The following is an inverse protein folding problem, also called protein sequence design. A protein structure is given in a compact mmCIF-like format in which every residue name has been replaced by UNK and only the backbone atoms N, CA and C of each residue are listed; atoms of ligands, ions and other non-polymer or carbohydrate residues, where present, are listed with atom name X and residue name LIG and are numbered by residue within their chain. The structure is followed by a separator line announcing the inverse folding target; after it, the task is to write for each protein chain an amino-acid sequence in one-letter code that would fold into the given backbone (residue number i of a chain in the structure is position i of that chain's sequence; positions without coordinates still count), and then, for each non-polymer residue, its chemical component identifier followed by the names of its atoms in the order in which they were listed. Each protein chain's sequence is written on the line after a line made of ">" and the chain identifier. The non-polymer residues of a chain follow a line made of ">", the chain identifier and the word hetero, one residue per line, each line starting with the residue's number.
data_IF_090227902631
#
_entry.id   IF_090227902631
#
_cell.length_a   1.000
_cell.length_b   1.000
_cell.length_c   1.000
_cell.angle_alpha   90.00
_cell.angle_beta   90.00
_cell.angle_gamma   90.00
#
_symmetry.space_group_name_H-M   'P 1'
#
loop_
_entity.id
_entity.type
_entity.pdbx_description
1 polymer ?
#
# COMPACT_ATOMS: atom_id res chain seq x y z
N UNK A 1 -6.47 -30.98 26.73
CA UNK A 1 -5.86 -31.03 25.76
C UNK A 1 -5.53 -29.71 25.77
N UNK A 2 -4.51 -28.93 25.19
CA UNK A 2 -3.56 -27.49 25.42
C UNK A 2 -5.08 -27.20 24.60
N UNK A 3 -5.67 -25.60 25.72
CA UNK A 3 -6.45 -24.68 24.96
C UNK A 3 -6.06 -24.40 23.90
N UNK A 4 -7.39 -24.25 22.29
CA UNK A 4 -7.08 -23.38 20.92
C UNK A 4 -5.70 -21.84 21.54
N UNK A 5 -4.89 -21.94 20.74
CA UNK A 5 -5.14 -20.18 20.97
C UNK A 5 -5.58 -19.21 20.34
N UNK A 6 -5.86 -18.14 21.13
CA UNK A 6 -6.88 -17.17 20.82
C UNK A 6 -5.99 -16.09 20.14
N UNK A 7 -6.59 -15.27 18.85
CA UNK A 7 -6.31 -14.45 18.10
C UNK A 7 -7.22 -13.24 17.82
N UNK A 8 -6.94 -12.46 17.84
CA UNK A 8 -7.52 -10.97 18.04
C UNK A 8 -7.37 -10.34 16.72
N UNK A 9 -7.89 -10.07 16.05
CA UNK A 9 -7.68 -9.12 14.49
C UNK A 9 -8.46 -8.12 14.42
N UNK A 10 -8.13 -7.06 14.37
CA UNK A 10 -8.86 -5.54 13.80
C UNK A 10 -8.62 -5.44 13.14
N UNK A 11 -9.73 -4.88 12.29
CA UNK A 11 -9.67 -5.07 10.84
C UNK A 11 -10.38 -5.93 9.96
N UNK A 12 -11.01 -7.08 10.50
CA UNK A 12 -11.42 -8.41 10.21
C UNK A 12 -12.31 -8.59 8.80
N UNK A 13 -12.63 -7.78 9.10
CA UNK A 13 -14.09 -7.12 7.21
C UNK A 13 -13.14 -6.61 6.38
N UNK A 14 -12.03 -6.18 6.70
CA UNK A 14 -10.73 -5.85 5.53
C UNK A 14 -10.21 -7.06 4.54
N UNK A 15 -9.84 -6.50 4.04
CA UNK A 15 -9.11 -7.74 2.50
C UNK A 15 -8.45 -8.61 3.80
N UNK A 16 -7.48 -8.36 4.05
CA UNK A 16 -6.41 -9.23 4.51
C UNK A 16 -6.80 -9.94 5.89
N UNK A 17 -7.75 -8.79 6.85
CA UNK A 17 -8.26 -10.01 7.52
C UNK A 17 -9.50 -10.93 7.67
N UNK A 18 -9.66 -10.94 6.44
CA UNK A 18 -10.50 -11.89 5.72
C UNK A 18 -9.85 -13.11 5.40
N UNK A 19 -9.07 -12.97 4.90
CA UNK A 19 -7.49 -14.19 4.77
C UNK A 19 -6.78 -14.50 5.79
N UNK A 20 -6.48 -13.51 6.88
CA UNK A 20 -5.64 -14.08 8.11
C UNK A 20 -6.63 -15.22 9.15
N UNK A 21 -8.21 -14.50 8.95
CA UNK A 21 -9.21 -15.66 8.92
C UNK A 21 -9.07 -16.64 9.31
N UNK A 22 -9.31 -17.27 7.72
CA UNK A 22 -9.38 -18.22 7.10
C UNK A 22 -8.10 -19.00 7.44
N UNK A 23 -7.14 -18.51 7.39
CA UNK A 23 -5.74 -18.77 7.84
C UNK A 23 -5.57 -19.83 8.87
N UNK A 24 -6.07 -18.74 10.06
CA UNK A 24 -5.89 -18.82 11.36
C UNK A 24 -6.82 -20.05 12.14
N UNK A 25 -8.03 -20.31 11.57
CA UNK A 25 -9.42 -21.13 11.64
C UNK A 25 -8.68 -22.49 11.42
N UNK A 26 -7.88 -22.18 9.93
CA UNK A 26 -7.27 -23.56 9.40
C UNK A 26 -6.06 -24.43 9.92
N UNK A 27 -5.35 -23.17 11.30
CA UNK A 27 -4.37 -23.59 12.24
C UNK A 27 -4.84 -23.86 13.83
N UNK A 28 -6.33 -23.94 13.34
CA UNK A 28 -6.98 -24.55 14.98
C UNK A 28 -7.11 -23.02 16.02
N UNK A 29 -6.68 -21.76 15.43
CA UNK A 29 -7.38 -20.96 16.37
C UNK A 29 -8.62 -20.53 17.05
N UNK A 30 -8.67 -20.16 18.27
CA UNK A 30 -10.07 -19.36 18.30
C UNK A 30 -10.00 -17.93 17.88
N UNK A 31 -10.70 -17.71 16.71
CA UNK A 31 -10.44 -16.36 16.02
C UNK A 31 -11.65 -15.37 16.23
N UNK A 32 -11.09 -14.08 17.14
CA UNK A 32 -11.81 -13.02 17.44
C UNK A 32 -11.63 -11.63 16.58
N UNK A 33 -12.61 -10.97 16.47
CA UNK A 33 -12.79 -10.19 15.35
C UNK A 33 -13.07 -8.66 15.89
N UNK A 34 -12.68 -7.69 15.92
CA UNK A 34 -12.98 -6.11 16.16
C UNK A 34 -13.87 -5.41 14.92
N UNK A 35 -15.41 -5.54 15.60
CA UNK A 35 -16.01 -4.76 14.16
C UNK A 35 -16.38 -3.34 14.56
N UNK A 36 -16.90 -2.52 13.27
CA UNK A 36 -17.42 -1.33 13.89
C UNK A 36 -18.81 -1.44 13.75
N UNK A 37 -19.99 -0.92 14.57
CA UNK A 37 -21.21 -0.83 14.20
C UNK A 37 -21.67 -0.19 12.99
N UNK A 38 -22.51 -1.06 12.42
CA UNK A 38 -22.77 0.04 10.66
C UNK A 38 -23.94 0.09 10.97
N UNK A 39 -24.93 0.56 10.14
CA UNK A 39 -26.99 0.30 9.91
C UNK A 39 -26.50 -0.40 8.92
N UNK A 40 -25.89 -0.99 8.00
CA UNK A 40 -25.74 -1.87 7.14
C UNK A 40 -24.96 -2.74 7.59
N UNK A 41 -25.25 -4.13 7.01
CA UNK A 41 -24.20 -5.39 7.22
C UNK A 41 -22.61 -4.92 6.07
N UNK A 42 -21.63 -5.34 7.15
CA UNK A 42 -20.02 -4.71 6.12
C UNK A 42 -19.43 -6.12 6.77
N UNK A 43 -19.81 -7.51 7.01
CA UNK A 43 -19.00 -8.86 7.32
C UNK A 43 -18.89 -9.56 5.81
N UNK A 44 -19.15 -9.15 4.79
CA UNK A 44 -19.22 -9.82 3.24
C UNK A 44 -18.35 -10.81 2.86
N UNK A 45 -16.86 -10.51 3.91
CA UNK A 45 -15.47 -10.54 3.19
C UNK A 45 -15.71 -12.03 3.78
N UNK A 46 -16.54 -12.11 5.53
CA UNK A 46 -16.18 -13.16 6.11
C UNK A 46 -17.42 -13.85 5.86
N UNK A 47 -18.08 -13.99 4.53
CA UNK A 47 -19.43 -15.20 4.29
C UNK A 47 -18.66 -16.63 4.69
N UNK A 48 -17.61 -17.01 4.22
CA UNK A 48 -17.09 -18.07 4.79
C UNK A 48 -16.92 -18.84 5.82
N UNK A 49 -16.52 -17.45 6.88
CA UNK A 49 -16.28 -17.81 7.93
C UNK A 49 -17.10 -17.21 9.61
N UNK A 50 -18.07 -16.32 8.84
CA UNK A 50 -18.63 -15.52 9.88
C UNK A 50 -19.10 -16.53 10.85
N UNK A 51 -19.28 -17.86 10.91
CA UNK A 51 -20.34 -18.72 11.92
C UNK A 51 -18.72 -19.16 13.02
N UNK A 52 -17.66 -19.59 12.40
CA UNK A 52 -17.01 -19.79 12.88
C UNK A 52 -15.72 -18.83 14.04
N UNK A 53 -15.97 -17.23 13.64
CA UNK A 53 -15.15 -15.91 14.38
C UNK A 53 -16.42 -15.62 15.27
N UNK A 54 -15.75 -14.75 16.73
CA UNK A 54 -16.55 -14.60 17.08
C UNK A 54 -16.68 -12.46 16.63
N UNK A 55 -16.97 -11.82 16.86
CA UNK A 55 -17.07 -10.48 16.53
C UNK A 55 -17.45 -9.62 17.82
N UNK A 56 -16.41 -8.78 17.98
CA UNK A 56 -16.81 -7.27 18.87
C UNK A 56 -17.18 -6.32 18.25
N UNK A 57 -18.34 -5.66 18.71
CA UNK A 57 -18.61 -4.71 18.73
C UNK A 57 -17.51 -3.65 19.38
N UNK A 58 -16.59 -2.53 18.64
CA UNK A 58 -15.65 -1.98 18.56
C UNK A 58 -15.15 -1.02 17.36
N UNK A 59 -14.17 -0.21 18.36
CA UNK A 59 -13.33 0.89 16.86
C UNK A 59 -11.94 1.16 17.80
N UNK A 60 -10.94 0.99 16.96
CA UNK A 60 -9.65 1.36 17.28
C UNK A 60 -9.13 2.62 18.03
N UNK A 61 -10.36 3.70 17.50
CA UNK A 61 -9.88 5.04 18.18
C UNK A 61 -10.91 5.12 19.35
N UNK A 62 -11.46 3.78 20.42
CA UNK A 62 -12.16 3.88 21.58
C UNK A 62 -11.06 3.15 22.20
N UNK A 63 -10.45 3.08 22.96
CA UNK A 63 -9.62 2.97 24.18
C UNK A 63 -10.34 2.06 25.15
N UNK A 64 -11.78 2.15 25.67
CA UNK A 64 -13.02 1.43 26.59
C UNK A 64 -12.91 0.17 25.43
N UNK A 65 -13.51 0.37 24.69
CA UNK A 65 -13.84 -0.69 23.94
C UNK A 65 -13.11 -1.90 23.82
N UNK A 66 -11.63 -1.33 23.21
CA UNK A 66 -10.08 -2.12 23.04
C UNK A 66 -10.22 -3.05 24.93
N UNK A 67 -10.22 -2.01 25.78
CA UNK A 67 -9.46 -2.38 26.87
C UNK A 67 -10.44 -3.74 27.16
N UNK A 68 -12.05 -3.50 27.28
CA UNK A 68 -12.97 -4.37 27.90
C UNK A 68 -12.63 -5.53 26.69
N UNK A 69 -12.51 -5.71 25.36
CA UNK A 69 -12.37 -6.58 24.64
C UNK A 69 -11.31 -7.82 24.84
N UNK A 70 -10.00 -6.63 24.69
CA UNK A 70 -8.89 -7.45 25.41
C UNK A 70 -8.65 -7.93 26.71
N UNK A 71 -9.36 -7.61 27.66
CA UNK A 71 -9.44 -7.96 29.11
C UNK A 71 -10.53 -9.38 29.15
N UNK A 72 -11.48 -9.37 28.03
CA UNK A 72 -12.47 -10.68 28.14
C UNK A 72 -11.21 -11.84 27.41
N UNK A 73 -11.29 -11.77 26.02
CA UNK A 73 -10.55 -12.25 24.99
C UNK A 73 -9.41 -13.10 25.24
N UNK A 74 -8.64 -12.44 26.49
CA UNK A 74 -7.23 -12.35 26.60
C UNK A 74 -6.49 -13.34 25.48
N UNK A 75 -6.33 -12.58 24.45
CA UNK A 75 -5.79 -13.23 23.12
C UNK A 75 -4.52 -13.74 23.88
N UNK A 76 -3.75 -14.28 22.58
CA UNK A 76 -1.93 -15.20 22.65
C UNK A 76 -1.64 -14.51 21.65
N UNK A 77 -2.37 -13.79 20.37
CA UNK A 77 -2.11 -13.20 19.63
C UNK A 77 -3.00 -11.95 19.19
N UNK A 78 -2.56 -11.07 18.83
CA UNK A 78 -3.06 -9.48 17.89
C UNK A 78 -2.24 -9.46 17.08
N UNK A 79 -3.74 -9.49 15.84
CA UNK A 79 -3.17 -8.73 14.69
C UNK A 79 -3.65 -7.31 14.48
N UNK A 80 -2.91 -6.29 14.71
CA UNK A 80 -3.52 -4.94 14.11
C UNK A 80 -3.70 -4.74 12.33
N UNK A 81 -4.89 -4.51 11.90
CA UNK A 81 -5.00 -4.29 10.25
C UNK A 81 -5.98 -3.50 10.48
N UNK A 82 -6.00 -2.71 11.55
CA UNK A 82 -7.58 -1.55 11.22
C UNK A 82 -7.02 -0.49 10.76
N UNK A 83 -7.58 0.07 9.80
CA UNK A 83 -6.60 1.83 9.41
C UNK A 83 -7.52 2.37 8.34
N UNK A 84 -7.62 3.49 8.57
CA UNK A 84 -8.34 4.30 7.38
C UNK A 84 -6.79 4.01 6.04
N UNK A 85 -6.94 3.04 5.33
CA UNK A 85 -6.20 2.72 4.17
C UNK A 85 -6.12 3.10 2.81
N UNK A 86 -6.78 4.43 2.60
CA UNK A 86 -6.93 4.87 1.37
C UNK A 86 -5.95 6.00 0.87
N UNK A 87 -4.98 6.26 0.39
CA UNK A 87 -3.97 7.60 0.41
C UNK A 87 -4.86 8.67 -0.10
N UNK A 88 -4.96 8.54 -0.85
CA UNK A 88 -6.14 9.81 -1.52
C UNK A 88 -6.97 10.55 -0.32
N UNK A 89 -7.76 9.64 -0.10
CA UNK A 89 -8.67 9.90 0.98
C UNK A 89 -7.85 10.74 2.28
N UNK A 90 -6.63 10.05 2.70
CA UNK A 90 -6.03 10.66 4.18
C UNK A 90 -5.92 12.02 4.34
N UNK A 91 -5.79 12.93 2.52
CA UNK A 91 -5.39 14.48 2.50
C UNK A 91 -6.53 15.00 2.63
N UNK A 92 -7.83 14.60 2.09
CA UNK A 92 -9.24 15.17 2.77
C UNK A 92 -9.56 14.93 4.26
N UNK A 93 -9.12 13.14 4.95
CA UNK A 93 -9.22 13.61 6.59
C UNK A 93 -8.35 12.89 7.01
N UNK A 94 -7.40 14.18 7.13
CA UNK A 94 -5.85 13.52 7.80
C UNK A 94 -5.97 13.21 9.29
N UNK A 95 -6.90 14.38 9.93
CA UNK A 95 -7.14 13.75 11.52
C UNK A 95 -7.94 12.36 11.55
N UNK A 96 -8.52 12.01 11.06
CA UNK A 96 -9.56 10.70 11.17
C UNK A 96 -8.40 9.60 10.75
N UNK A 97 -7.55 10.10 9.62
CA UNK A 97 -6.25 9.02 9.27
C UNK A 97 -5.73 9.02 10.80
N UNK A 98 -4.71 10.14 11.25
CA UNK A 98 -3.77 9.99 12.20
C UNK A 98 -4.12 9.50 13.30
N UNK A 99 -5.53 9.59 13.35
CA UNK A 99 -5.91 9.27 14.90
C UNK A 99 -6.16 7.37 14.62
N UNK A 100 -6.83 7.09 13.85
CA UNK A 100 -7.09 5.71 13.17
C UNK A 100 -6.47 4.60 13.13
N UNK A 101 -5.41 5.46 12.01
CA UNK A 101 -4.21 4.68 11.53
C UNK A 101 -2.71 4.52 12.54
N UNK A 102 -2.46 5.81 13.27
CA UNK A 102 -1.46 6.05 13.95
C UNK A 102 -1.69 5.88 15.35
N UNK A 103 -2.77 6.88 16.02
CA UNK A 103 -2.40 7.13 17.47
C UNK A 103 -3.51 5.67 18.16
N UNK A 104 -3.91 5.08 17.21
CA UNK A 104 -5.42 3.69 17.46
C UNK A 104 -3.72 2.36 17.64
N UNK A 105 -2.80 2.14 17.18
CA UNK A 105 -2.02 1.40 17.70
C UNK A 105 -1.24 1.67 19.24
N UNK A 106 -1.32 2.97 19.69
CA UNK A 106 -0.65 3.42 21.29
C UNK A 106 -2.16 3.05 21.85
N UNK A 107 -3.37 2.89 21.65
CA UNK A 107 -4.29 2.67 22.32
C UNK A 107 -4.64 1.32 22.21
N UNK A 108 -4.11 0.44 21.45
CA UNK A 108 -3.97 -0.89 21.27
C UNK A 108 -3.33 -1.45 22.21
N UNK A 109 -2.06 -0.99 22.19
CA UNK A 109 -0.79 -1.30 23.06
C UNK A 109 -1.10 -1.21 24.84
N UNK A 110 -1.28 0.29 24.83
CA UNK A 110 -1.85 0.20 25.82
C UNK A 110 -2.93 -0.80 26.79
N UNK A 111 -4.22 -0.96 26.12
CA UNK A 111 -4.93 -1.63 26.38
C UNK A 111 -4.41 -2.75 26.76
N UNK A 112 -3.56 -3.45 25.79
CA UNK A 112 -2.72 -5.00 25.98
C UNK A 112 -2.27 -4.51 27.42
N UNK A 113 -1.14 -3.69 27.65
CA UNK A 113 -0.64 -3.63 28.78
C UNK A 113 -1.69 -3.00 30.19
N UNK A 114 -2.66 -2.01 30.23
CA UNK A 114 -3.61 -2.28 31.02
C UNK A 114 -4.23 -3.63 31.45
N UNK A 115 -4.73 -4.46 30.83
CA UNK A 115 -5.12 -5.77 31.11
C UNK A 115 -4.49 -7.01 31.64
N UNK A 116 -2.56 -6.54 31.66
CA UNK A 116 -1.48 -7.21 32.61
C UNK A 116 -0.99 -8.81 31.35
N UNK A 117 -1.03 -8.14 30.29
CA UNK A 117 -0.89 -8.58 29.00
C UNK A 117 0.46 -8.81 28.34
N UNK A 118 1.13 -7.84 28.42
CA UNK A 118 2.35 -7.42 27.67
C UNK A 118 3.48 -8.75 27.51
N UNK A 119 3.63 -9.62 28.36
CA UNK A 119 4.53 -10.51 28.34
C UNK A 119 3.86 -11.91 27.67
N UNK A 120 2.76 -11.63 28.03
CA UNK A 120 1.98 -13.12 27.10
C UNK A 120 1.42 -13.26 25.77
N UNK A 121 0.95 -11.62 25.23
CA UNK A 121 0.28 -11.22 24.04
C UNK A 121 1.46 -11.11 23.00
N UNK A 122 1.31 -12.08 21.80
CA UNK A 122 2.24 -11.08 20.73
C UNK A 122 1.42 -10.78 19.86
N UNK A 123 2.16 -8.95 19.35
CA UNK A 123 1.16 -8.12 18.63
C UNK A 123 2.07 -8.13 17.48
N UNK A 124 1.28 -7.86 15.95
CA UNK A 124 1.51 -8.11 14.81
C UNK A 124 0.92 -6.47 14.27
N UNK A 125 1.52 -5.33 13.92
CA UNK A 125 1.48 -4.37 12.79
C UNK A 125 1.38 -4.45 11.43
N UNK A 126 0.09 -4.22 10.83
CA UNK A 126 0.16 -3.63 9.34
C UNK A 126 1.03 -2.88 9.08
N UNK A 127 2.63 -2.41 8.98
CA UNK A 127 3.09 -1.00 8.41
C UNK A 127 3.04 -1.17 7.17
N UNK A 128 3.65 -0.24 6.79
CA UNK A 128 3.57 -0.21 4.89
C UNK A 128 4.45 0.41 4.15
N UNK A 129 4.94 0.20 2.63
CA UNK A 129 5.59 0.60 2.14
C UNK A 129 5.72 1.92 1.57
N UNK A 130 4.47 2.38 2.01
CA UNK A 130 3.99 4.27 1.88
C UNK A 130 5.07 4.69 3.03
N UNK A 131 5.56 4.53 3.75
CA UNK A 131 6.46 5.05 4.72
C UNK A 131 7.79 5.13 4.10
N UNK A 132 8.32 4.31 2.90
CA UNK A 132 8.98 5.09 2.17
C UNK A 132 8.71 6.08 1.05
N UNK A 133 7.90 6.35 0.85
CA UNK A 133 6.95 7.61 0.40
C UNK A 133 8.16 7.81 -0.96
N UNK A 134 8.60 9.59 -0.61
CA UNK A 134 9.58 9.47 -2.03
C UNK A 134 11.51 9.08 -2.08
N UNK A 135 11.54 7.69 -1.20
CA UNK A 135 12.75 7.30 -1.11
C UNK A 135 13.09 7.18 -2.52
N UNK A 136 15.12 7.86 -2.48
CA UNK A 136 15.25 7.85 -3.59
C UNK A 136 16.23 6.13 -3.71
N UNK A 137 15.99 5.10 -3.14
CA UNK A 137 16.58 3.81 -2.90
C UNK A 137 15.86 3.25 -4.04
N UNK A 138 16.52 2.77 -5.26
CA UNK A 138 15.36 1.81 -5.95
C UNK A 138 14.83 0.55 -5.42
N UNK A 139 15.42 -0.29 -4.36
CA UNK A 139 15.02 -1.38 -3.90
C UNK A 139 15.23 -0.79 -2.43
N UNK A 140 13.97 -0.76 -1.98
CA UNK A 140 13.49 -0.57 -0.75
C UNK A 140 13.80 -1.72 0.70
N UNK A 141 14.62 -1.91 1.71
CA UNK A 141 14.72 -2.90 2.54
C UNK A 141 14.30 -2.41 3.86
N UNK A 142 14.59 -3.33 5.13
CA UNK A 142 14.33 -3.04 6.20
C UNK A 142 15.15 -1.66 7.11
N UNK A 143 16.60 -1.69 6.09
CA UNK A 143 17.52 -0.38 6.68
C UNK A 143 17.30 0.85 5.58
N UNK A 144 16.32 1.01 5.07
CA UNK A 144 16.13 1.95 3.96
C UNK A 144 15.75 3.16 4.66
N UNK A 145 16.21 4.24 4.48
CA UNK A 145 15.51 5.76 5.56
C UNK A 145 14.28 5.50 4.73
N UNK A 146 13.09 5.89 5.64
CA UNK A 146 11.75 6.49 5.46
C UNK A 146 11.04 8.21 4.86
N UNK A 147 10.14 8.12 4.11
CA UNK A 147 10.47 9.43 3.36
C UNK A 147 8.67 9.72 3.58
N UNK A 148 7.83 9.76 4.31
CA UNK A 148 6.96 9.33 3.92
C UNK A 148 6.19 10.59 3.08
N UNK A 149 5.38 11.02 2.29
CA UNK A 149 4.77 11.91 1.56
C UNK A 149 2.99 12.27 1.75
N UNK A 150 2.48 11.16 2.41
CA UNK A 150 1.15 11.24 2.92
C UNK A 150 0.77 11.20 3.98
N UNK A 151 -0.40 12.01 4.94
CA UNK A 151 -1.02 11.64 6.16
C UNK A 151 -0.85 9.96 6.48
N UNK A 152 -1.26 9.65 5.46
CA UNK A 152 -1.41 7.79 5.70
C UNK A 152 0.23 7.43 5.89
N UNK A 153 1.07 7.89 5.18
CA UNK A 153 2.42 7.51 5.12
C UNK A 153 2.98 7.73 6.53
N UNK A 154 3.14 9.19 6.90
CA UNK A 154 3.11 9.39 8.52
C UNK A 154 2.22 8.79 9.43
N UNK A 155 1.22 8.27 9.73
CA UNK A 155 0.58 7.98 10.68
C UNK A 155 0.50 6.35 10.59
N UNK A 156 1.11 5.41 9.35
CA UNK A 156 1.99 4.41 9.75
C UNK A 156 3.49 4.57 9.74
N UNK A 157 4.31 5.23 9.64
CA UNK A 157 5.17 5.69 10.29
C UNK A 157 5.63 5.67 11.95
N UNK A 158 4.54 6.62 12.19
CA UNK A 158 4.33 6.72 13.84
C UNK A 158 4.17 5.50 14.31
N UNK A 159 3.13 4.51 13.96
CA UNK A 159 2.79 3.50 14.35
C UNK A 159 3.48 2.33 14.14
N UNK A 160 4.43 2.56 13.09
CA UNK A 160 5.62 1.56 12.87
C UNK A 160 7.08 1.83 14.07
N UNK A 161 7.17 3.29 14.49
CA UNK A 161 8.18 3.47 15.37
C UNK A 161 7.35 3.32 16.94
N UNK A 162 5.60 3.38 17.46
CA UNK A 162 5.28 2.64 18.54
C UNK A 162 6.11 0.95 18.65
N UNK A 163 5.39 0.33 17.68
CA UNK A 163 5.47 -0.71 17.92
C UNK A 163 7.60 -0.93 18.03
N UNK A 164 8.13 -0.15 17.72
CA UNK A 164 9.66 -0.79 18.22
C UNK A 164 9.76 -0.21 19.27
N UNK A 165 9.72 0.78 19.90
CA UNK A 165 9.51 1.49 20.95
C UNK A 165 9.08 0.87 22.24
N UNK A 166 7.70 0.20 22.12
CA UNK A 166 7.19 -0.44 22.95
C UNK A 166 7.74 -2.21 23.34
N UNK A 167 8.61 -2.52 22.10
CA UNK A 167 9.32 -3.69 21.84
C UNK A 167 10.37 -3.58 22.63
N UNK A 168 11.18 -2.63 22.27
CA UNK A 168 11.92 -2.10 23.48
C UNK A 168 12.45 -1.69 24.80
N UNK A 169 11.23 -0.64 25.04
CA UNK A 169 11.05 -0.17 26.33
C UNK A 169 10.36 -1.15 27.35
N UNK A 170 9.36 -2.23 26.99
CA UNK A 170 8.48 -2.98 27.91
C UNK A 170 9.18 -4.75 27.51
N UNK A 171 9.87 -4.83 26.42
CA UNK A 171 10.57 -6.17 26.41
C UNK A 171 8.87 -7.27 25.71
N UNK A 172 8.30 -6.25 24.80
CA UNK A 172 6.43 -6.78 24.32
C UNK A 172 7.45 -7.36 23.30
N UNK A 173 6.60 -8.36 22.99
CA UNK A 173 6.80 -9.14 21.40
C UNK A 173 5.44 -8.59 20.66
N UNK A 174 6.84 -7.62 19.98
CA UNK A 174 5.90 -6.23 18.88
C UNK A 174 6.60 -6.56 17.65
N UNK A 175 5.57 -7.11 16.33
CA UNK A 175 6.58 -6.78 15.30
C UNK A 175 5.80 -6.14 14.17
N UNK A 176 6.86 -5.37 13.01
CA UNK A 176 5.93 -5.05 12.21
C UNK A 176 6.38 -5.58 10.72
N UNK A 177 5.56 -5.80 10.45
CA UNK A 177 5.65 -6.34 8.40
C UNK A 177 5.16 -4.75 7.81
N UNK A 178 6.64 -4.87 7.08
CA UNK A 178 6.58 -3.37 6.69
C UNK A 178 6.10 -3.93 4.89
N UNK A 179 4.68 -4.32 4.91
CA UNK A 179 4.25 -4.97 3.55
C UNK A 179 3.98 -3.69 2.23
N UNK A 180 4.14 -4.17 1.10
CA UNK A 180 4.24 -3.66 -0.12
C UNK A 180 3.09 -3.88 -0.51
N UNK A 181 2.38 -3.53 -1.97
CA UNK A 181 1.22 -2.99 -2.24
C UNK A 181 0.82 -5.00 -2.56
N UNK A 182 -0.51 -5.49 -1.76
CA UNK A 182 -0.56 -6.92 -1.82
C UNK A 182 -2.64 -6.37 -2.16
N UNK A 183 -2.48 -7.51 -2.94
CA UNK A 183 -4.26 -7.14 -3.82
C UNK A 183 -4.79 -8.54 -4.05
N UNK A 184 -5.95 -8.66 -4.12
CA UNK A 184 -6.78 -9.97 -4.70
C UNK A 184 -8.35 -9.83 -4.76
N UNK A 185 -9.19 -10.34 -5.38
CA UNK A 185 -10.50 -10.56 -5.32
C UNK A 185 -11.27 -9.89 -4.10
N UNK A 186 -10.47 -9.93 -3.29
CA UNK A 186 -11.44 -9.17 -1.87
C UNK A 186 -11.19 -7.80 -1.65
N UNK A 187 -10.17 -6.66 -2.59
CA UNK A 187 -9.65 -5.73 -2.84
C UNK A 187 -10.81 -4.81 -2.54
N UNK A 188 -10.88 -3.75 -2.22
CA UNK A 188 -11.79 -2.46 -1.67
C UNK A 188 -11.60 -2.28 -3.33
N UNK A 189 -13.01 -1.03 -3.37
CA UNK A 189 -12.87 -1.16 -4.97
C UNK A 189 -12.24 0.18 -5.37
N UNK A 190 -11.97 1.22 -4.59
CA UNK A 190 -11.45 2.66 -4.44
C UNK A 190 -9.85 2.34 -4.72
N UNK A 191 -9.13 1.26 -4.71
CA UNK A 191 -7.81 0.93 -5.22
C UNK A 191 -7.73 0.32 -6.35
N UNK A 192 -6.73 1.17 -7.17
CA UNK A 192 -6.59 0.98 -8.91
C UNK A 192 -6.33 -0.12 -9.15
N UNK A 193 -6.10 -1.11 -8.64
CA UNK A 193 -5.98 -2.66 -9.18
C UNK A 193 -7.67 -3.24 -9.24
N UNK A 194 -8.21 -2.93 -8.70
CA UNK A 194 -9.90 -3.71 -8.59
C UNK A 194 -10.93 -2.29 -9.41
N UNK A 195 -10.06 -1.46 -9.40
CA UNK A 195 -10.99 -0.19 -9.83
C UNK A 195 -10.62 -0.31 -11.52
N UNK A 196 -9.69 -0.71 -11.79
CA UNK A 196 -9.12 -1.27 -13.33
C UNK A 196 -10.27 -2.71 -13.70
N UNK A 197 -9.75 -3.77 -12.83
CA UNK A 197 -10.60 -5.40 -13.08
C UNK A 197 -12.28 -5.36 -13.14
N UNK A 198 -13.02 -4.49 -12.24
CA UNK A 198 -14.65 -4.32 -11.85
C UNK A 198 -14.69 -3.07 -13.29
N UNK A 199 -14.17 -2.40 -13.45
CA UNK A 199 -14.38 -1.33 -15.01
C UNK A 199 -13.98 -1.79 -15.98
N UNK A 200 -13.21 -2.61 -16.21
CA UNK A 200 -13.20 -3.55 -17.69
C UNK A 200 -14.67 -4.84 -17.67
N UNK A 201 -14.86 -5.52 -16.38
CA UNK A 201 -16.04 -5.97 -16.25
C UNK A 201 -17.61 -5.15 -16.26
N UNK A 202 -17.66 -3.73 -16.48
CA UNK A 202 -18.89 -2.96 -16.56
C UNK A 202 -18.95 -2.71 -17.71
N UNK A 203 -17.55 -2.27 -18.45
CA UNK A 203 -17.29 -1.88 -20.11
C UNK A 203 -18.15 -3.00 -20.94
N UNK A 204 -17.85 -4.25 -20.64
CA UNK A 204 -17.82 -5.47 -21.05
C UNK A 204 -19.22 -5.50 -21.00
N UNK A 205 -20.27 -5.28 -19.81
CA UNK A 205 -21.75 -5.27 -19.52
C UNK A 205 -22.25 -3.84 -20.62
N UNK A 206 -21.64 -2.97 -21.04
CA UNK A 206 -22.15 -1.77 -21.14
C UNK A 206 -22.38 -0.63 -20.27
N UNK A 207 -21.78 -0.92 -19.34
CA UNK A 207 -22.59 0.27 -18.19
C UNK A 207 -21.61 1.03 -17.80
N UNK A 208 -20.34 1.13 -18.46
CA UNK A 208 -19.31 1.85 -18.38
C UNK A 208 -18.69 1.95 -19.91
N UNK A 209 -18.51 3.31 -20.19
CA UNK A 209 -18.21 4.09 -21.54
C UNK A 209 -16.57 3.68 -21.37
N UNK A 210 -16.15 4.22 -20.26
CA UNK A 210 -14.44 4.48 -20.07
C UNK A 210 -14.08 4.40 -18.84
N UNK A 211 -12.81 4.24 -18.62
CA UNK A 211 -12.62 4.08 -17.03
C UNK A 211 -11.62 5.37 -17.29
N UNK A 212 -11.95 6.06 -16.17
CA UNK A 212 -10.89 7.33 -15.78
C UNK A 212 -9.78 6.52 -14.56
N UNK A 213 -8.60 7.22 -14.51
CA UNK A 213 -7.47 6.89 -14.28
C UNK A 213 -6.56 8.15 -13.83
N UNK A 214 -6.05 8.00 -12.82
CA UNK A 214 -4.48 9.23 -12.42
C UNK A 214 -3.28 8.91 -13.09
N UNK A 215 -2.22 8.91 -12.45
CA UNK A 215 -0.83 8.71 -12.64
C UNK A 215 -0.79 7.06 -13.06
N UNK A 216 -0.32 6.81 -14.72
CA UNK A 216 -0.88 5.60 -15.31
C UNK A 216 1.00 5.12 -15.35
N UNK A 217 1.43 5.61 -15.18
CA UNK A 217 3.38 5.95 -15.23
C UNK A 217 3.48 5.27 -13.39
N UNK A 218 2.94 5.46 -12.36
CA UNK A 218 3.21 4.89 -11.11
C UNK A 218 3.07 3.24 -11.17
N UNK A 219 4.45 3.06 -10.58
CA UNK A 219 4.72 1.95 -10.27
C UNK A 219 4.89 1.07 -9.00
N UNK A 220 4.50 0.16 -8.82
CA UNK A 220 4.11 -0.81 -7.41
C UNK A 220 4.77 -1.89 -7.80
N UNK A 221 4.88 -2.33 -6.84
CA UNK A 221 5.27 -4.01 -6.02
C UNK A 221 3.80 -4.50 -5.88
N UNK A 222 3.68 -5.26 -6.74
CA UNK A 222 2.01 -6.13 -6.55
C UNK A 222 2.13 -7.55 -5.99
N UNK A 223 1.71 -7.89 -4.80
CA UNK A 223 1.68 -9.25 -4.36
C UNK A 223 0.31 -9.54 -4.16
N UNK A 224 0.16 -10.89 -3.90
CA UNK A 224 -1.54 -11.82 -3.51
C UNK A 224 -2.03 -11.67 -2.20
N UNK A 225 -2.46 -11.03 -1.03
CA UNK A 225 -3.20 -10.75 0.20
C UNK A 225 -2.97 -12.08 0.90
N UNK A 226 -3.09 -13.56 0.31
CA UNK A 226 -2.69 -14.75 0.84
C UNK A 226 -1.54 -14.77 1.16
N UNK A 227 -0.62 -14.77 0.51
CA UNK A 227 0.67 -15.18 0.64
C UNK A 227 1.46 -14.34 1.58
N UNK A 228 0.66 -12.45 1.73
CA UNK A 228 1.38 -11.86 2.33
C UNK A 228 0.19 -12.33 4.24
N UNK A 229 -0.91 -12.62 4.05
CA UNK A 229 -1.38 -12.99 5.42
C UNK A 229 -0.69 -14.15 6.27
N UNK A 230 0.38 -15.08 5.12
CA UNK A 230 0.96 -16.26 6.17
C UNK A 230 2.14 -15.56 6.52
N UNK A 231 2.88 -14.34 5.86
CA UNK A 231 4.06 -14.09 6.45
C UNK A 231 4.06 -12.73 7.57
N UNK A 232 2.17 -12.28 7.82
CA UNK A 232 2.19 -12.16 9.13
C UNK A 232 2.18 -13.04 10.17
N UNK A 233 1.58 -13.99 9.94
CA UNK A 233 1.80 -15.45 10.92
C UNK A 233 3.06 -15.60 11.12
N UNK A 234 3.57 -16.02 10.12
CA UNK A 234 5.24 -16.61 10.48
C UNK A 234 5.57 -15.32 10.95
N UNK A 235 5.62 -14.74 11.19
CA UNK A 235 6.41 -13.48 12.07
C UNK A 235 6.00 -13.56 13.25
N UNK A 236 5.13 -13.60 14.10
CA UNK A 236 4.44 -13.75 15.37
C UNK A 236 4.61 -15.35 15.69
N UNK A 237 5.59 -16.24 15.08
CA UNK A 237 5.77 -17.62 15.54
C UNK A 237 7.38 -17.80 15.78
N UNK A 238 7.95 -16.47 15.80
CA UNK A 238 9.67 -16.56 16.12
C UNK A 238 10.04 -16.20 17.40
N UNK A 239 10.85 -16.87 18.06
CA UNK A 239 11.67 -16.57 19.35
C UNK A 239 11.89 -15.01 19.59
N UNK A 240 12.46 -14.23 18.85
CA UNK A 240 12.48 -13.02 18.55
C UNK A 240 11.87 -12.03 18.13
N UNK A 241 11.10 -11.05 18.61
CA UNK A 241 10.57 -10.28 17.56
C UNK A 241 11.28 -8.91 16.49
N UNK A 242 11.13 -9.29 15.09
CA UNK A 242 12.13 -8.25 14.30
C UNK A 242 11.16 -8.32 13.17
N UNK A 243 11.28 -6.57 12.59
CA UNK A 243 10.69 -6.36 11.46
C UNK A 243 10.99 -6.80 10.45
N UNK A 244 10.01 -6.83 9.52
CA UNK A 244 10.59 -6.97 7.56
C UNK A 244 9.92 -6.88 6.83
N UNK A 245 10.25 -6.80 5.88
CA UNK A 245 9.71 -6.04 4.60
C UNK A 245 9.30 -7.41 3.74
N UNK A 246 8.21 -7.12 3.30
CA UNK A 246 6.95 -8.02 2.71
C UNK A 246 6.91 -7.88 1.07
N UNK A 247 7.25 -8.53 0.48
CA UNK A 247 7.42 -7.55 -1.25
C UNK A 247 7.53 -8.56 -2.22
N UNK A 248 7.25 -8.51 -3.59
CA UNK A 248 7.91 -9.85 -4.27
C UNK A 248 8.75 -9.53 -4.98
N UNK A 249 9.42 -7.81 -5.02
CA UNK A 249 10.59 -7.89 -5.14
C UNK A 249 10.50 -7.49 -7.26
N UNK A 250 9.44 -7.26 -7.90
CA UNK A 250 8.91 -6.88 -8.64
C UNK A 250 8.29 -5.66 -9.08
N UNK A 251 8.15 -5.26 -9.78
CA UNK A 251 7.73 -4.08 -9.92
C UNK A 251 7.20 -3.87 -11.51
N UNK A 252 5.70 -3.36 -11.32
CA UNK A 252 4.95 -2.98 -12.28
C UNK A 252 3.87 -1.56 -12.41
N UNK A 253 3.84 -0.89 -13.67
CA UNK A 253 3.23 0.18 -13.68
C UNK A 253 1.73 0.09 -13.64
N UNK A 254 0.62 1.67 -13.57
CA UNK A 254 -0.84 1.26 -13.33
C UNK A 254 -0.77 0.94 -15.02
N UNK A 255 -0.51 1.19 -16.18
CA UNK A 255 -0.18 1.38 -17.61
C UNK A 255 -0.14 -0.20 -18.25
N UNK A 256 0.84 -1.00 -17.22
CA UNK A 256 1.05 -2.26 -17.70
C UNK A 256 0.02 -3.34 -16.72
N UNK A 257 -0.51 -3.01 -15.27
CA UNK A 257 -1.79 -3.79 -14.98
C UNK A 257 -2.83 -3.22 -15.96
N UNK A 258 -3.17 -2.11 -16.64
CA UNK A 258 -4.46 -1.88 -17.18
C UNK A 258 -4.01 -2.96 -18.98
N UNK A 259 -3.18 -2.64 -19.65
CA UNK A 259 -2.31 -3.20 -20.93
C UNK A 259 -3.05 -4.94 -20.50
N UNK A 260 -2.54 -5.57 -19.62
CA UNK A 260 -2.15 -7.02 -19.26
C UNK A 260 -3.80 -6.95 -18.94
N UNK A 261 -4.59 -6.39 -18.19
CA UNK A 261 -6.01 -7.01 -17.85
C UNK A 261 -7.07 -6.60 -19.12
N UNK A 262 -7.43 -5.31 -19.53
CA UNK A 262 -7.63 -5.43 -21.17
C UNK A 262 -7.54 -6.13 -22.14
N UNK A 263 -5.93 -6.80 -22.76
CA UNK A 263 -5.81 -7.74 -22.85
C UNK A 263 -6.25 -9.22 -22.71
N UNK A 264 -5.98 -9.56 -21.55
CA UNK A 264 -7.16 -10.64 -20.70
C UNK A 264 -8.70 -10.95 -21.33
N UNK A 265 -9.14 -9.27 -20.91
CA UNK A 265 -10.58 -9.38 -21.34
C UNK A 265 -10.92 -9.47 -22.46
N UNK A 266 -9.83 -9.61 -23.95
CA UNK A 266 -10.52 -9.26 -24.96
C UNK A 266 -10.68 -8.05 -25.74
N UNK A 267 -10.07 -7.46 -25.16
CA UNK A 267 -10.10 -5.58 -25.62
C UNK A 267 -8.94 -5.04 -25.32
N UNK A 268 -8.00 -5.65 -26.30
CA UNK A 268 -6.23 -5.13 -26.51
C UNK A 268 -6.46 -3.44 -26.59
N UNK A 269 -5.54 -2.66 -25.36
CA UNK A 269 -5.34 -1.69 -25.72
C UNK A 269 -4.28 -0.88 -25.91
N UNK A 270 -4.06 0.15 -26.75
CA UNK A 270 -2.97 0.91 -27.38
C UNK A 270 -3.35 2.46 -27.12
N UNK A 271 -1.57 3.07 -26.62
CA UNK A 271 -2.12 4.23 -25.88
C UNK A 271 -1.56 4.93 -26.54
N UNK A 272 -2.66 6.43 -26.67
CA UNK A 272 -2.16 7.41 -27.78
C UNK A 272 -2.59 9.07 -26.70
N UNK A 273 -1.86 9.72 -27.33
CA UNK A 273 -1.36 11.02 -26.72
C UNK A 273 -0.73 11.02 -25.42
N UNK A 274 -0.14 12.14 -24.80
CA UNK A 274 0.76 11.86 -23.29
C UNK A 274 -0.49 12.58 -22.23
N UNK A 275 0.59 12.24 -21.08
CA UNK A 275 0.13 13.27 -19.97
C UNK A 275 -1.68 13.02 -19.76
N UNK A 276 -2.21 14.61 -19.57
CA UNK A 276 -3.73 14.52 -19.09
C UNK A 276 -4.30 14.05 -20.45
N UNK A 277 -4.09 14.05 -22.02
CA UNK A 277 -4.06 14.12 -22.75
C UNK A 277 -4.34 12.83 -23.76
N UNK A 278 -3.28 12.12 -22.80
CA UNK A 278 -3.22 10.63 -22.79
C UNK A 278 -4.48 9.55 -22.47
N UNK A 279 -4.62 8.57 -23.66
CA UNK A 279 -5.85 7.73 -23.81
C UNK A 279 -5.42 6.29 -24.00
N UNK A 280 -6.04 5.33 -23.83
CA UNK A 280 -6.14 3.68 -24.02
C UNK A 280 -7.20 3.53 -24.94
N UNK A 281 -6.74 3.21 -26.10
CA UNK A 281 -8.22 2.64 -27.30
C UNK A 281 -7.88 1.54 -27.89
N UNK A 282 -8.77 1.00 -27.98
CA UNK A 282 -9.42 -0.42 -29.02
C UNK A 282 -10.56 -0.34 -29.86
N UNK A 283 -9.03 -0.22 -30.85
CA UNK A 283 -10.00 0.05 -32.22
C UNK A 283 -10.21 1.68 -32.26
N UNK A 284 -11.75 2.34 -32.57
CA UNK A 284 -12.43 3.37 -32.65
C UNK A 284 -12.52 3.95 -31.07
N UNK A 285 -12.31 2.74 -30.19
CA UNK A 285 -12.92 3.58 -28.87
C UNK A 285 -12.08 3.71 -27.98
N UNK A 286 -12.36 4.61 -26.85
CA UNK A 286 -11.63 5.12 -25.73
C UNK A 286 -12.25 4.59 -24.72
N UNK A 287 -11.12 3.35 -23.80
CA UNK A 287 -11.81 2.84 -22.87
C UNK A 287 -11.21 2.89 -21.69
N UNK A 288 -9.70 4.03 -22.04
CA UNK A 288 -9.04 4.73 -20.71
C UNK A 288 -8.80 5.83 -20.58
N UNK A 289 -9.48 6.95 -19.54
CA UNK A 289 -8.83 8.45 -19.79
C UNK A 289 -7.93 8.45 -18.75
N UNK A 290 -7.01 9.61 -18.62
CA UNK A 290 -6.49 10.65 -17.32
C UNK A 290 -7.21 11.65 -17.13
N UNK A 291 -7.64 11.55 -15.54
CA UNK A 291 -8.25 12.56 -14.95
C UNK A 291 -7.73 12.88 -13.78
N UNK A 292 -7.41 14.29 -13.70
CA UNK A 292 -6.57 15.05 -12.63
C UNK A 292 -7.18 14.92 -10.80
N UNK A 293 -8.67 14.35 -11.52
CA UNK A 293 -9.48 14.33 -10.08
C UNK A 293 -9.00 12.79 -9.43
N UNK A 294 -7.53 11.87 -10.04
CA UNK A 294 -7.41 10.87 -9.53
C UNK A 294 -5.90 10.86 -9.55
N UNK A 295 -5.34 11.72 -9.19
CA UNK A 295 -3.77 11.82 -9.11
C UNK A 295 -4.02 12.55 -7.36
N UNK A 296 -2.84 12.09 -6.70
CA UNK A 296 -2.65 12.69 -5.32
C UNK A 296 -2.01 14.37 -5.11
N UNK A 297 -1.81 15.07 -4.05
CA UNK A 297 -1.20 16.11 -4.18
C UNK A 297 0.44 15.93 -4.10
N UNK A 298 0.74 14.55 -3.46
CA UNK A 298 1.85 14.43 -3.63
C UNK A 298 1.73 13.01 -3.95
N UNK A 299 3.02 12.77 -4.92
CA UNK A 299 2.78 11.54 -5.89
C UNK A 299 4.22 10.36 -5.47
N UNK A 300 3.89 8.94 -4.86
CA UNK A 300 4.74 7.91 -4.75
C UNK A 300 5.21 7.27 -6.06
N UNK A 301 5.96 7.52 -6.48
CA UNK A 301 6.38 7.51 -7.91
C UNK A 301 6.31 6.01 -8.73
N UNK A 302 7.15 5.25 -7.40
CA UNK A 302 7.96 4.08 -7.82
C UNK A 302 8.14 3.17 -6.42
N UNK A 303 7.54 1.81 -5.69
CA UNK A 303 7.99 1.40 -4.77
C UNK A 303 8.40 -0.32 -5.42
N UNK A 304 9.65 -0.62 -4.60
CA UNK A 304 9.92 -1.96 -5.10
C UNK A 304 10.72 -3.01 -3.56
N UNK A 305 10.25 -3.60 -3.49
CA UNK A 305 11.11 -3.80 -1.71
C UNK A 305 11.55 -5.27 -2.22
N UNK A 306 12.84 -5.12 -1.09
CA UNK A 306 13.49 -5.95 -0.69
C UNK A 306 13.24 -7.63 0.18
N UNK A 307 12.72 -8.38 -0.21
CA UNK A 307 12.35 -9.45 0.79
C UNK A 307 13.59 -10.63 0.97
N UNK A 308 14.82 -10.00 1.02
CA UNK A 308 15.73 -11.03 0.63
C UNK A 308 16.08 -11.01 2.71
N UNK A 309 16.25 -10.45 3.66
CA UNK A 309 15.61 -11.22 4.98
C UNK A 309 14.27 -12.04 5.67
N UNK A 310 13.44 -11.76 5.19
CA UNK A 310 12.27 -12.35 5.08
C UNK A 310 12.25 -14.05 4.70
N UNK A 311 12.92 -13.85 3.38
CA UNK A 311 13.06 -15.02 2.68
C UNK A 311 14.39 -15.92 3.78
N UNK A 312 15.41 -15.54 3.81
CA UNK A 312 16.31 -15.77 4.77
C UNK A 312 15.71 -16.38 6.24
N UNK A 313 15.16 -15.58 6.80
CA UNK A 313 14.76 -15.61 8.02
C UNK A 313 13.30 -16.51 8.16
N UNK A 314 12.48 -16.88 7.56
CA UNK A 314 11.38 -17.05 8.21
C UNK A 314 11.22 -17.95 6.65
N UNK A 315 11.51 -18.88 5.92
CA UNK A 315 11.65 -19.15 4.26
C UNK A 315 10.28 -18.92 3.61
N UNK A 316 10.05 -17.20 4.03
CA UNK A 316 8.82 -16.54 3.12
C UNK A 316 9.18 -16.03 1.56
N UNK A 317 8.46 -16.52 0.49
CA UNK A 317 8.57 -16.24 -0.59
C UNK A 317 6.73 -16.61 -0.83
N UNK A 318 7.18 -14.75 -1.74
CA UNK A 318 5.81 -14.78 -2.92
C UNK A 318 5.68 -16.34 -3.62
N UNK A 319 4.31 -16.57 -3.59
CA UNK A 319 3.66 -17.68 -4.57
C UNK A 319 3.08 -17.00 -5.69
N UNK A 320 2.50 -16.30 -5.29
CA UNK A 320 1.28 -15.59 -6.72
C UNK A 320 1.67 -14.73 -7.67
N UNK A 321 2.41 -14.94 -9.08
CA UNK A 321 2.73 -13.95 -10.04
C UNK A 321 2.04 -13.02 -10.19
N UNK A 322 2.22 -11.58 -10.64
CA UNK A 322 1.95 -10.37 -10.83
C UNK A 322 0.42 -10.63 -12.02
N UNK A 323 0.67 -11.73 -12.75
CA UNK A 323 -0.09 -12.53 -13.93
C UNK A 323 -1.14 -13.31 -13.71
N UNK A 324 -1.07 -13.90 -12.85
CA UNK A 324 -1.69 -14.84 -12.00
C UNK A 324 -2.74 -14.17 -11.07
N UNK A 325 -2.21 -12.59 -10.73
CA UNK A 325 -2.61 -11.76 -9.77
C UNK A 325 -4.16 -11.27 -10.38
N UNK A 326 -3.18 -10.63 -11.36
CA UNK A 326 -4.65 -10.09 -13.14
C UNK A 326 -5.43 -10.87 -13.14
N UNK A 327 -5.01 -12.05 -13.51
CA UNK A 327 -6.11 -12.83 -13.92
C UNK A 327 -7.29 -13.45 -12.89
N UNK A 328 -6.81 -13.75 -11.34
CA UNK A 328 -8.27 -14.11 -10.19
C UNK A 328 -8.72 -13.02 -9.96
N UNK A 329 -7.81 -11.71 -9.96
CA UNK A 329 -9.10 -10.72 -9.78
C UNK A 329 -9.87 -10.26 -11.05
N UNK A 330 -9.58 -10.46 -12.30
CA UNK A 330 -10.69 -9.82 -13.35
C UNK A 330 -11.64 -11.07 -13.75
N UNK A 331 -10.99 -12.50 -13.55
CA UNK A 331 -12.05 -13.31 -13.53
C UNK A 331 -12.69 -13.31 -12.31
N UNK A 332 -12.66 -12.85 -11.18
CA UNK A 332 -13.75 -12.88 -10.17
C UNK A 332 -14.68 -11.74 -10.30
N UNK A 333 -14.18 -10.64 -10.74
CA UNK A 333 -15.59 -9.58 -11.27
C UNK A 333 -16.06 -9.67 -12.53
N UNK A 334 -15.24 -10.40 -13.45
CA UNK A 334 -16.32 -10.96 -14.34
C UNK A 334 -17.52 -11.42 -14.09
N UNK A 335 -17.15 -12.89 -13.32
CA UNK A 335 -18.21 -13.71 -12.71
C UNK A 335 -19.17 -12.88 -11.53
N UNK A 336 -18.55 -11.71 -10.94
CA UNK A 336 -19.72 -10.78 -10.29
C UNK A 336 -20.26 -10.16 -10.86
N UNK A 337 -20.20 -9.77 -11.71
CA UNK A 337 -21.12 -9.01 -12.68
C UNK A 337 -21.72 -10.38 -14.08
N UNK A 338 -21.63 -11.34 -13.75
CA UNK A 338 -22.98 -12.36 -14.58
C UNK A 338 -22.28 -12.50 -16.01
N UNK A 339 -20.62 -12.32 -16.50
CA UNK A 339 -19.87 -12.57 -17.60
C UNK A 339 -19.35 -14.03 -17.46
N UNK A 340 -19.25 -14.58 -18.58
CA UNK A 340 -18.46 -15.81 -18.41
C UNK A 340 -16.86 -15.24 -18.91
N UNK A 341 -15.81 -15.60 -17.57
CA UNK A 341 -14.60 -15.36 -17.99
C UNK A 341 -13.93 -16.17 -18.58
N UNK A 342 -12.97 -15.13 -19.36
CA UNK A 342 -12.30 -15.93 -20.33
C UNK A 342 -11.33 -17.21 -19.70
N UNK A 343 -11.21 -18.22 -20.12
CA UNK A 343 -10.41 -19.27 -20.47
C UNK A 343 -8.80 -19.19 -19.83
N UNK A 344 -7.78 -19.88 -18.72
CA UNK A 344 -6.65 -19.31 -19.15
C UNK A 344 -5.99 -19.51 -20.23
N UNK A 345 -6.35 -20.77 -21.21
CA UNK A 345 -5.76 -20.70 -22.97
C UNK A 345 -6.01 -19.69 -23.54
N UNK A 346 -7.27 -18.99 -23.20
CA UNK A 346 -7.43 -17.56 -24.24
C UNK A 346 -6.64 -16.59 -23.80
N UNK A 347 -6.45 -16.47 -22.51
CA UNK A 347 -5.99 -15.56 -22.32
C UNK A 347 -4.34 -15.54 -22.29
N UNK A 348 -3.65 -16.66 -22.70
CA UNK A 348 -2.30 -16.45 -23.00
C UNK A 348 -2.65 -16.82 -24.11
N UNK A 349 -3.35 -16.72 -24.75
CA UNK A 349 -3.10 -16.35 -26.35
C UNK A 349 -3.24 -14.75 -26.71
N UNK A 350 -4.11 -14.15 -26.20
CA UNK A 350 -4.61 -13.19 -25.94
C UNK A 350 -3.28 -12.03 -25.57
N UNK A 351 -2.51 -12.12 -24.27
CA UNK A 351 -1.57 -12.22 -23.94
C UNK A 351 0.08 -11.82 -24.85
N UNK A 352 0.01 -12.89 -25.04
CA UNK A 352 1.01 -13.50 -26.69
C UNK A 352 1.01 -12.63 -27.47
N UNK A 353 0.25 -12.03 -27.62
CA UNK A 353 0.22 -10.93 -29.01
C UNK A 353 0.49 -9.28 -28.29
N UNK A 354 0.10 -8.97 -27.10
CA UNK A 354 0.69 -8.55 -26.19
C UNK A 354 2.25 -8.53 -25.96
N UNK A 355 2.57 -9.37 -25.52
CA UNK A 355 3.90 -9.40 -25.11
C UNK A 355 4.92 -9.20 -26.21
N UNK A 356 4.57 -9.30 -27.52
CA UNK A 356 5.39 -8.83 -28.55
C UNK A 356 5.05 -7.09 -28.30
N UNK A 357 4.45 -6.53 -28.36
CA UNK A 357 4.25 -4.93 -28.24
C UNK A 357 4.58 -4.44 -27.11
N UNK A 358 4.97 -5.55 -25.25
CA UNK A 358 5.01 -4.61 -24.36
C UNK A 358 6.60 -4.46 -23.99
N UNK A 359 7.98 -5.67 -25.00
CA UNK A 359 8.46 -5.63 -24.59
C UNK A 359 9.35 -6.24 -23.32
N UNK A 360 8.52 -6.81 -22.43
CA UNK A 360 8.57 -7.66 -21.26
C UNK A 360 9.50 -9.37 -21.73
N UNK A 361 10.29 -9.04 -20.97
CA UNK A 361 11.12 -10.68 -21.30
C UNK A 361 10.64 -11.62 -20.30
N UNK A 362 9.73 -11.04 -19.78
CA UNK A 362 10.01 -11.86 -18.03
C UNK A 362 8.95 -12.48 -17.61
N UNK A 363 7.51 -12.40 -18.71
CA UNK A 363 6.58 -12.88 -18.46
C UNK A 363 6.40 -14.44 -18.73
N UNK A 364 6.12 -15.01 -18.01
CA UNK A 364 5.80 -16.63 -18.09
C UNK A 364 4.73 -16.69 -18.24
N UNK A 365 4.23 -17.64 -19.03
CA UNK A 365 2.50 -18.02 -19.26
C UNK A 365 1.69 -18.11 -18.17
N UNK A 366 0.48 -17.98 -17.91
CA UNK A 366 -0.75 -18.39 -16.67
C UNK A 366 -0.70 -20.12 -16.88
N UNK A 367 -0.30 -20.84 -15.63
CA UNK A 367 -0.21 -22.18 -15.43
C UNK A 367 -1.73 -22.71 -15.67
N UNK A 368 -1.69 -24.10 -16.12
CA UNK A 368 -2.95 -24.60 -16.21
C UNK A 368 -3.57 -25.12 -14.26
N UNK A 369 -3.62 -24.02 -13.81
CA UNK A 369 -4.38 -25.30 -12.32
C UNK A 369 -5.70 -25.00 -12.42
N UNK A 370 -5.80 -26.38 -12.85
CA UNK A 370 -7.53 -26.52 -12.49
C UNK A 370 -7.78 -26.74 -11.08
N UNK A 371 -8.94 -26.63 -9.89
CA UNK A 371 -9.39 -26.21 -9.15
C UNK A 371 -8.38 -26.76 -7.91
N UNK A 372 -7.72 -25.65 -7.71
CA UNK A 372 -6.69 -25.14 -6.28
C UNK A 372 -7.20 -25.95 -5.10
N UNK A 373 -6.73 -27.31 -5.19
CA UNK A 373 -6.71 -27.96 -3.63
C UNK A 373 -5.60 -28.11 -3.08
N UNK A 374 -4.64 -27.62 -2.13
CA UNK A 374 -2.83 -28.56 -1.63
C UNK A 374 -1.94 -29.32 -2.56
N UNK A 375 -1.00 -29.14 -2.00
CA UNK A 375 0.65 -28.66 -2.56
C UNK A 375 1.11 -30.17 -3.03
N UNK A 376 2.44 -30.33 -3.75
CA UNK A 376 3.17 -31.15 -3.62
C UNK A 376 4.33 -30.83 -4.34
N UNK A 377 5.36 -30.38 -3.89
CA UNK A 377 7.01 -30.73 -4.31
C UNK A 377 7.19 -30.53 -6.03
N UNK A 378 8.22 -29.20 -6.17
CA UNK A 378 9.77 -30.18 -6.48
C UNK A 378 10.40 -29.15 -8.13
N UNK A 379 10.59 -28.14 -8.80
CA UNK A 379 11.35 -28.70 -9.60
C UNK A 379 12.45 -27.48 -9.34
N UNK A 380 13.58 -27.55 -9.99
CA UNK A 380 15.04 -26.84 -9.63
C UNK A 380 15.08 -25.85 -10.19
N UNK A 381 16.22 -24.95 -10.53
CA UNK A 381 16.26 -23.31 -11.21
C UNK A 381 17.32 -23.50 -12.04
N UNK A 382 17.01 -23.00 -13.16
CA UNK A 382 18.01 -23.36 -14.01
C UNK A 382 18.83 -21.63 -13.81
N UNK A 383 19.97 -21.90 -14.53
CA UNK A 383 21.23 -20.93 -13.94
C UNK A 383 21.17 -19.40 -14.48
N UNK A 384 21.67 -18.33 -14.14
CA UNK A 384 20.78 -16.63 -14.66
C UNK A 384 22.10 -16.44 -15.55
N UNK A 385 21.53 -16.07 -16.75
CA UNK A 385 22.22 -14.74 -17.79
C UNK A 385 21.99 -13.76 -17.56
N UNK A 386 23.08 -12.66 -17.17
CA UNK A 386 22.89 -11.36 -16.90
C UNK A 386 23.20 -10.77 -18.59
N UNK A 387 22.33 -10.29 -18.69
CA UNK A 387 22.08 -9.32 -19.52
C UNK A 387 21.30 -7.86 -18.98
N UNK A 388 22.54 -6.99 -18.79
CA UNK A 388 21.99 -5.22 -18.12
C UNK A 388 21.48 -4.98 -19.30
N UNK A 389 19.86 -4.31 -19.73
CA UNK A 389 19.15 -3.56 -20.39
C UNK A 389 19.01 -2.56 -19.29
N UNK A 390 19.48 -1.23 -19.52
CA UNK A 390 19.09 0.12 -18.64
C UNK A 390 17.25 0.03 -18.76
N UNK A 391 16.91 0.69 -17.80
CA UNK A 391 15.91 1.04 -17.27
C UNK A 391 15.53 2.37 -17.98
N UNK A 392 14.38 2.85 -18.62
CA UNK A 392 13.72 3.70 -19.12
C UNK A 392 13.41 4.72 -18.12
N UNK A 393 13.49 6.07 -17.93
CA UNK A 393 13.90 7.26 -16.64
C UNK A 393 12.24 6.67 -16.51
N UNK A 394 11.49 6.93 -14.97
CA UNK A 394 10.74 6.93 -14.72
C UNK A 394 10.12 8.69 -15.08
N UNK A 395 9.35 8.66 -15.80
CA UNK A 395 8.52 10.36 -15.56
C UNK A 395 7.99 10.54 -14.02
N UNK A 396 8.68 10.90 -13.35
CA UNK A 396 8.09 11.54 -12.42
C UNK A 396 7.20 12.62 -12.70
N UNK A 397 5.62 13.15 -12.09
CA UNK A 397 5.02 14.24 -12.17
C UNK A 397 4.69 15.46 -10.98
N UNK A 398 4.45 16.39 -10.91
CA UNK A 398 3.99 17.26 -10.23
C UNK A 398 2.30 17.77 -10.83
N UNK A 399 1.64 18.01 -9.58
CA UNK A 399 0.53 18.86 -9.70
C UNK A 399 0.83 20.21 -9.31
N UNK A 400 0.39 21.49 -9.93
CA UNK A 400 -0.04 22.27 -9.75
C UNK A 400 -0.77 23.39 -10.36
N UNK A 401 -1.92 23.46 -9.10
CA UNK A 401 -2.99 24.78 -9.27
C UNK A 401 -2.63 26.03 -9.74
N UNK A 402 -2.94 26.36 -10.85
CA UNK A 402 -2.89 28.06 -10.93
C UNK A 402 -4.22 28.64 -11.52
N UNK A 403 -4.14 29.42 -10.72
CA UNK A 403 -6.05 29.69 -10.76
C UNK A 403 -6.90 28.88 -10.36
N UNK A 404 -7.98 28.44 -11.59
CA UNK A 404 -9.17 27.27 -11.58
C UNK A 404 -8.42 26.30 -12.84
N UNK A 405 -7.28 26.03 -13.37
CA UNK A 405 -6.99 25.18 -13.90
C UNK A 405 -5.03 24.04 -13.12
N UNK A 406 -5.37 22.85 -13.33
CA UNK A 406 -4.69 22.16 -13.13
C UNK A 406 -3.84 22.01 -14.07
N UNK A 407 -2.50 21.81 -13.98
CA UNK A 407 -1.20 21.07 -14.79
C UNK A 407 -0.60 20.23 -14.08
N UNK A 408 -0.29 19.76 -15.17
CA UNK A 408 0.83 18.38 -14.93
C UNK A 408 2.39 18.55 -15.22
N UNK A 409 3.62 18.45 -14.35
CA UNK A 409 4.67 19.10 -15.08
C UNK A 409 5.66 17.41 -14.54
N UNK A 410 6.01 17.34 -15.73
CA UNK A 410 7.16 16.16 -15.44
C UNK A 410 8.28 16.90 -14.17
N UNK A 411 8.50 16.17 -13.42
CA UNK A 411 10.01 16.04 -12.95
C UNK A 411 11.07 15.41 -13.28
N UNK A 412 11.86 15.63 -13.94
CA UNK A 412 13.35 14.83 -14.78
C UNK A 412 14.24 15.98 -14.80
N UNK A 413 14.27 17.22 -14.85
CA UNK A 413 16.16 17.59 -14.54
C UNK A 413 16.50 18.23 -12.85
N UNK A 414 17.68 17.53 -12.54
CA UNK A 414 18.42 17.82 -11.28
C UNK A 414 17.91 19.55 -10.87
N UNK A 415 18.26 19.62 -9.95
CA UNK A 415 18.01 21.19 -8.94
C UNK A 415 19.17 22.13 -9.40
N UNK A 416 20.21 22.28 -10.16
CA UNK A 416 21.60 22.37 -10.87
C UNK A 416 21.64 23.15 -12.19
N UNK A 417 20.38 23.51 -13.11
CA UNK A 417 20.47 23.89 -14.12
C UNK A 417 19.32 24.47 -14.45
N UNK A 418 18.94 25.74 -13.25
CA UNK A 418 18.61 26.88 -13.84
C UNK A 418 18.74 28.02 -13.51
N UNK A 419 20.30 28.57 -14.29
CA UNK A 419 20.76 29.76 -14.96
C UNK A 419 20.90 29.80 -16.51
N UNK A 420 19.64 30.00 -16.93
CA UNK A 420 19.64 30.37 -17.92
C UNK A 420 17.79 31.00 -18.47
N UNK A 421 17.97 31.67 -19.35
CA UNK A 421 16.29 32.54 -19.58
C UNK A 421 15.21 31.62 -19.65
N UNK A 422 14.12 32.05 -19.38
CA UNK A 422 12.88 31.28 -20.02
C UNK A 422 12.76 32.10 -21.62
N UNK A 423 13.08 31.21 -22.89
CA UNK A 423 12.35 31.69 -24.14
C UNK A 423 11.93 30.39 -24.14
N UNK A 424 10.68 30.15 -24.98
CA UNK A 424 9.72 29.61 -25.94
C UNK A 424 9.07 28.48 -25.07
N UNK A 425 8.19 28.09 -24.59
CA UNK A 425 6.82 27.62 -24.40
C UNK A 425 6.49 27.96 -23.31
N UNK A 426 5.05 28.77 -23.27
CA UNK A 426 4.06 28.97 -22.35
C UNK A 426 4.11 30.29 -22.31
N UNK A 427 2.39 31.01 -21.94
CA UNK A 427 2.26 31.71 -21.80
C UNK A 427 1.69 32.24 -20.31
N UNK A 428 2.80 32.43 -19.42
CA UNK A 428 2.90 32.98 -18.67
C UNK A 428 2.17 34.52 -18.24
N UNK A 429 0.98 34.38 -17.79
CA UNK A 429 0.77 35.43 -17.33
C UNK A 429 1.92 36.53 -16.70
N UNK A 430 2.19 37.68 -16.91
CA UNK A 430 3.00 38.32 -16.39
C UNK A 430 2.73 38.48 -14.28
N UNK A 431 1.33 38.80 -14.35
CA UNK A 431 1.32 38.41 -13.09
C UNK A 431 1.46 37.06 -11.86
N UNK A 432 2.25 36.07 -12.78
CA UNK A 432 2.94 35.33 -12.15
C UNK A 432 4.44 34.96 -11.09
N UNK A 433 4.75 36.06 -12.33
CA UNK A 433 6.57 35.95 -12.65
C UNK A 433 6.71 37.37 -11.36
N UNK A 434 5.48 38.14 -11.30
CA UNK A 434 5.96 39.05 -10.11
C UNK A 434 5.19 38.42 -8.63
N UNK A 435 4.71 37.56 -8.37
CA UNK A 435 3.84 37.41 -7.38
C UNK A 435 5.36 36.09 -6.96
N UNK A 436 5.95 35.06 -7.95
CA UNK A 436 7.08 34.39 -7.28
C UNK A 436 8.24 35.19 -7.17
N UNK A 437 8.55 36.71 -7.24
CA UNK A 437 9.70 37.23 -7.38
C UNK A 437 9.41 37.82 -5.74
N UNK A 438 8.04 38.54 -5.35
CA UNK A 438 8.48 38.91 -4.20
C UNK A 438 8.29 37.81 -2.82
N UNK A 439 7.49 36.41 -3.40
CA UNK A 439 8.12 35.19 -2.12
C UNK A 439 9.14 34.96 -2.31
N UNK A 440 10.74 35.44 -3.06
CA UNK A 440 11.78 34.78 -2.81
C UNK A 440 12.20 35.90 -1.80
N UNK A 441 12.11 37.22 -2.04
CA UNK A 441 12.56 38.36 -1.18
C UNK A 441 12.07 38.47 0.18
N UNK A 442 11.05 37.77 0.33
CA UNK A 442 10.73 37.90 1.48
C UNK A 442 11.54 36.58 2.44
N UNK A 443 12.26 35.68 2.25
CA UNK A 443 13.40 34.78 2.43
C UNK A 443 14.37 35.41 2.65
N UNK A 444 14.39 36.61 2.94
CA UNK A 444 16.02 37.23 3.09
C UNK A 444 16.14 38.39 3.66
N UNK A 445 15.63 38.27 5.36
CA UNK A 445 16.06 39.19 6.22
C UNK A 445 17.25 38.96 6.82
N UNK A 446 17.63 40.43 7.31
CA UNK A 446 19.29 40.83 7.43
C UNK A 446 19.55 40.22 9.29
N UNK A 447 20.66 40.02 8.79
CA UNK A 447 21.65 39.24 10.18
C UNK A 447 21.68 41.00 10.58
N UNK A 448 21.10 40.90 11.72
CA UNK A 448 21.49 41.61 12.81
C UNK A 448 22.70 41.31 14.10
N UNK A 449 23.72 41.41 14.25
CA UNK A 449 24.69 40.97 15.32
C UNK A 449 24.28 42.11 16.82
N UNK A 450 24.19 41.38 17.51
CA UNK A 450 24.32 41.90 18.98
C UNK A 450 24.89 40.43 19.54
N UNK A 451 26.42 40.76 19.38
CA UNK A 451 27.28 39.92 20.84
C UNK A 451 27.76 41.25 22.00
N UNK A 452 26.97 40.81 22.85
CA UNK A 452 27.67 41.31 23.77
C UNK A 452 28.88 40.65 25.13
N UNK A 453 29.81 41.22 24.75
CA UNK A 453 31.30 41.15 25.85
C UNK A 453 30.52 41.76 27.11
N UNK A 454 30.70 41.33 28.14
CA UNK A 454 31.46 40.88 29.18
C UNK A 454 31.27 40.18 30.31
N UNK A 455 32.44 39.60 30.63
CA UNK A 455 32.69 38.73 32.10
C UNK A 455 32.72 39.88 32.99
N UNK A 456 31.94 39.70 34.12
CA UNK A 456 32.78 39.30 35.70
C UNK A 456 31.60 39.00 36.80
N UNK A 457 31.69 38.43 37.37
CA UNK A 457 32.07 38.18 38.76
C UNK A 457 30.87 38.26 39.95
N UNK A 458 30.71 36.95 40.78
CA UNK A 458 30.10 36.88 41.96
C UNK A 458 28.92 36.54 42.33
N UNK A 459 28.83 35.50 43.20
CA UNK A 459 28.42 35.31 44.51
C UNK A 459 26.57 35.34 44.46
N UNK A 460 25.70 34.24 45.30
CA UNK A 460 25.39 34.34 46.39
C UNK A 460 23.85 33.85 46.01
N UNK A 461 23.36 33.03 46.83
CA UNK A 461 22.10 33.31 47.21
C UNK A 461 20.72 32.61 46.24
N UNK A 462 20.88 31.32 46.58
CA UNK A 462 19.05 30.83 46.64
C UNK A 462 18.52 31.44 48.02
N UNK A 463 17.07 31.84 48.03
CA UNK A 463 15.88 30.57 48.04
C UNK A 463 14.69 30.36 47.31
N UNK A 464 14.05 29.50 47.28
CA UNK A 464 12.91 28.89 47.31
C UNK A 464 11.84 30.05 46.96
N UNK A 465 10.72 30.18 46.29
CA UNK A 465 9.41 29.33 46.53
C UNK A 465 8.89 28.80 45.68
#
# INVERSE_FOLDING_TARGET
>A
MKRPRRALITGITGQDGSYLSELLLQKGYEVHGLIRRSSTVNTARLDKVVDKVQLHFGDIVDSTSLFSIISRVQPDEVYNLAAQSHVKVSFEMPIHTTDSTGVGVLRLLEAIRAAGLERTTRVFQASSSEMFGSSDAELQNEGTPFKPCSPYGISKLYSHFTMQTYRSAYNMFCVSGILFNHESPRRGTNFVSRKITMGIARILKGELNCLELGNLDARRDWGHSRDYVKSMWLMLQQDVPRDFVVATGKQFSVRDFCQLAFAMAGLPIEWKGQGLEEVGVCGDRVLVRVTTEHFRPTEVNALRGDASKISAELDWHPEVTFLELVFEMLQSDMRHAGLIPPSTSECNTRIATCRAVLQVSSFFPLGNHGTFGSPCLGVEAPPRQHTASRPESVKSYKLMKCTNKWYVFPTGYGSTQYRGGCADHVPCCAKCIESCRRGAAAARGPFVAAADQSHQKAAGGAPAF
#
